data_IF_453794449633
#
_entry.id   IF_453794449633
#
_cell.length_a   1.000
_cell.length_b   1.000
_cell.length_c   1.000
_cell.angle_alpha   90.00
_cell.angle_beta   90.00
_cell.angle_gamma   90.00
#
_symmetry.space_group_name_H-M   'P 1'
#
loop_
_entity.id
_entity.type
_entity.pdbx_description
1 polymer ?
#
# COMPACT_ATOMS: atom_id res chain seq x y z
N UNK A 1 8.75 44.17 -6.18
CA UNK A 1 7.89 43.35 -6.35
C UNK A 1 7.10 43.08 -5.12
N UNK A 2 5.75 42.97 -5.12
CA UNK A 2 5.47 42.66 -3.87
C UNK A 2 4.75 41.74 -3.53
N UNK A 3 4.80 40.99 -2.82
CA UNK A 3 4.75 39.44 -2.37
C UNK A 3 3.86 39.59 -1.38
N UNK A 4 2.48 38.80 -1.57
CA UNK A 4 1.88 38.19 -0.10
C UNK A 4 1.68 37.20 -0.06
N UNK A 5 1.68 36.99 0.98
CA UNK A 5 2.23 35.43 2.06
C UNK A 5 0.89 35.64 2.61
N UNK A 6 0.68 34.13 2.95
CA UNK A 6 -0.56 33.77 3.41
C UNK A 6 -0.62 33.05 4.89
N UNK A 7 -0.93 32.59 5.21
CA UNK A 7 -0.73 32.57 7.01
C UNK A 7 -0.02 30.66 6.90
N UNK A 8 1.09 30.68 7.61
CA UNK A 8 1.53 29.19 7.80
C UNK A 8 0.85 27.83 7.96
N UNK A 9 0.90 26.98 7.20
CA UNK A 9 0.41 25.91 7.51
C UNK A 9 0.73 24.73 7.62
N UNK A 10 0.31 23.37 8.06
CA UNK A 10 1.26 21.92 8.20
C UNK A 10 0.75 21.41 7.08
N UNK A 11 1.29 20.39 6.49
CA UNK A 11 0.62 19.60 5.67
C UNK A 11 0.06 18.39 6.64
N UNK A 12 -0.87 18.00 6.08
CA UNK A 12 -1.70 16.42 6.79
C UNK A 12 -1.31 14.94 6.63
N UNK A 13 -1.44 13.97 7.42
CA UNK A 13 -1.32 12.72 6.16
C UNK A 13 -2.69 12.08 6.81
N UNK A 14 -3.15 11.45 6.22
CA UNK A 14 -4.58 10.39 6.49
C UNK A 14 -4.04 9.14 6.82
N UNK A 15 -4.46 8.49 7.99
CA UNK A 15 -4.55 6.84 8.22
C UNK A 15 -6.08 6.21 8.37
N UNK A 16 -5.60 4.81 8.48
CA UNK A 16 -6.71 4.16 9.24
C UNK A 16 -6.20 3.59 10.55
N UNK A 17 -7.74 3.71 11.33
CA UNK A 17 -6.70 2.80 13.13
C UNK A 17 -8.13 1.67 13.27
N UNK A 18 -8.76 0.61 12.23
CA UNK A 18 -9.32 -0.23 12.58
C UNK A 18 -9.46 -0.88 10.65
N UNK A 19 -9.13 -2.20 10.61
CA UNK A 19 -9.94 -2.91 9.44
C UNK A 19 -11.13 -2.37 8.35
N UNK A 20 -11.27 -2.09 7.04
CA UNK A 20 -12.13 -1.94 6.53
C UNK A 20 -13.12 -3.24 7.08
N UNK A 21 -14.76 -2.50 7.45
CA UNK A 21 -15.97 -3.54 7.59
C UNK A 21 -15.99 -4.17 6.58
N UNK A 22 -16.33 -4.10 5.42
CA UNK A 22 -16.50 -4.46 4.28
C UNK A 22 -15.27 -4.50 2.94
N UNK A 23 -15.37 -5.10 2.29
CA UNK A 23 -14.29 -5.35 0.94
C UNK A 23 -15.02 -4.79 0.30
N UNK A 24 -14.15 -3.14 -0.05
CA UNK A 24 -14.38 -2.69 -1.41
C UNK A 24 -14.37 -2.86 -2.99
N UNK A 25 -14.80 -2.68 -3.73
CA UNK A 25 -14.53 -3.16 -5.17
C UNK A 25 -14.76 -1.88 -6.51
N UNK A 26 -13.58 -2.05 -6.81
CA UNK A 26 -13.80 -0.94 -8.22
C UNK A 26 -13.87 -2.04 -9.31
N UNK A 27 -14.96 -1.48 -10.80
CA UNK A 27 -15.17 -1.87 -11.50
C UNK A 27 -14.98 -1.05 -12.82
N UNK A 28 -13.99 -1.62 -13.75
CA UNK A 28 -13.61 -0.78 -14.81
C UNK A 28 -14.54 -0.17 -15.70
N UNK A 29 -14.26 0.50 -16.62
CA UNK A 29 -15.81 0.93 -17.01
C UNK A 29 -16.02 0.01 -18.36
N UNK A 30 -15.72 -0.66 -18.79
CA UNK A 30 -15.60 -1.76 -20.18
C UNK A 30 -16.00 -3.10 -19.00
N UNK A 31 -16.28 -2.95 -17.83
CA UNK A 31 -16.79 -4.21 -17.04
C UNK A 31 -16.18 -6.00 -17.50
N UNK A 32 -14.88 -5.38 -17.15
CA UNK A 32 -14.00 -6.79 -17.56
C UNK A 32 -12.92 -6.82 -16.42
N UNK A 33 -12.57 -5.74 -15.82
CA UNK A 33 -12.28 -6.15 -14.35
C UNK A 33 -12.81 -5.72 -13.20
N UNK A 34 -12.64 -6.32 -12.33
CA UNK A 34 -12.83 -5.99 -10.67
C UNK A 34 -11.94 -6.27 -10.04
N UNK A 35 -11.43 -5.16 -9.19
CA UNK A 35 -10.59 -5.17 -8.23
C UNK A 35 -11.30 -4.70 -6.62
N UNK A 36 -10.69 -5.89 -5.82
CA UNK A 36 -11.57 -5.90 -4.61
C UNK A 36 -10.67 -5.40 -3.47
N UNK A 37 -10.85 -4.70 -2.65
CA UNK A 37 -9.53 -4.45 -1.77
C UNK A 37 -9.92 -3.96 0.32
N UNK A 38 -9.23 -4.31 0.54
CA UNK A 38 -9.54 -3.94 2.23
C UNK A 38 -8.07 -2.78 2.35
N UNK A 39 -8.65 -2.13 3.58
CA UNK A 39 -7.47 -1.63 4.18
C UNK A 39 -7.14 -1.77 5.75
N UNK A 40 -6.25 -2.01 6.08
CA UNK A 40 -5.76 -1.95 7.78
C UNK A 40 -4.68 -1.22 8.31
N UNK A 41 -4.67 -1.03 9.76
CA UNK A 41 -3.65 -0.12 10.15
C UNK A 41 -2.36 -1.23 10.16
N UNK A 42 -1.22 -0.16 9.76
CA UNK A 42 0.17 -1.08 9.86
C UNK A 42 0.58 -1.49 10.71
N UNK A 43 1.58 -1.89 11.22
CA UNK A 43 2.03 -2.14 12.74
C UNK A 43 2.75 -1.17 13.18
N UNK A 44 2.52 -0.99 14.37
CA UNK A 44 3.69 0.14 14.79
C UNK A 44 5.01 -0.40 14.59
N UNK A 45 5.64 0.81 14.24
CA UNK A 45 7.13 0.67 13.76
C UNK A 45 7.52 0.27 12.01
N UNK A 46 6.75 -0.48 11.77
CA UNK A 46 7.06 -0.62 10.15
C UNK A 46 6.41 0.07 9.10
N UNK A 47 5.96 1.47 9.33
CA UNK A 47 5.59 2.87 8.29
C UNK A 47 7.21 3.22 8.60
N UNK A 48 7.67 3.44 9.81
CA UNK A 48 8.80 4.27 10.14
C UNK A 48 10.32 3.24 9.58
N UNK A 49 10.38 2.00 9.88
CA UNK A 49 11.07 1.28 8.99
C UNK A 49 11.16 0.76 7.26
N UNK A 50 9.96 1.35 6.63
CA UNK A 50 9.98 1.80 5.64
C UNK A 50 10.52 2.77 4.82
N UNK A 51 10.12 3.66 6.31
CA UNK A 51 11.10 5.26 5.91
C UNK A 51 12.27 5.42 6.04
N UNK A 52 12.98 5.11 7.33
CA UNK A 52 14.25 4.91 7.23
C UNK A 52 15.33 3.94 6.24
N UNK A 53 14.42 3.29 5.40
CA UNK A 53 15.01 2.23 4.39
C UNK A 53 15.52 0.87 4.87
N UNK A 54 15.08 0.54 6.49
CA UNK A 54 15.44 -0.51 7.04
C UNK A 54 15.07 -2.04 5.77
N UNK A 55 13.69 -1.75 5.47
CA UNK A 55 13.89 -2.44 4.20
C UNK A 55 12.96 -1.79 3.13
N UNK A 56 13.75 -2.19 2.02
CA UNK A 56 13.33 -2.23 0.65
C UNK A 56 12.51 -3.27 -0.47
N UNK A 57 11.57 -3.01 -1.12
CA UNK A 57 11.27 -3.71 -1.89
C UNK A 57 11.80 -4.47 -2.86
N UNK A 58 13.06 -3.40 -3.26
CA UNK A 58 14.15 -4.34 -4.52
C UNK A 58 14.74 -5.70 -3.55
N UNK A 59 14.65 -5.76 -2.51
CA UNK A 59 15.09 -6.69 -2.04
C UNK A 59 14.56 -8.09 -2.33
N UNK A 60 15.40 -9.10 -2.54
CA UNK A 60 15.15 -10.66 -2.74
C UNK A 60 13.25 -11.02 -1.57
N UNK A 61 12.75 -11.77 -2.39
CA UNK A 61 11.52 -12.01 -1.50
C UNK A 61 11.65 -12.75 -0.37
N UNK A 62 13.03 -13.36 -0.62
CA UNK A 62 13.17 -14.31 0.85
C UNK A 62 13.53 -13.60 2.06
N UNK A 63 14.41 -12.54 1.89
CA UNK A 63 14.89 -11.42 2.74
C UNK A 63 14.31 -10.30 2.94
N UNK A 64 13.33 -10.44 2.32
CA UNK A 64 11.62 -9.21 2.57
C UNK A 64 11.16 -10.14 3.99
N UNK A 65 10.39 -11.45 3.51
CA UNK A 65 10.03 -12.12 4.00
C UNK A 65 10.71 -12.72 5.16
N UNK A 66 11.86 -12.71 4.90
CA UNK A 66 12.33 -12.91 6.66
C UNK A 66 12.14 -12.10 7.55
N UNK A 67 12.30 -10.27 6.99
CA UNK A 67 12.23 -9.78 7.95
C UNK A 67 10.95 -9.20 8.06
N UNK A 68 9.75 -9.15 7.67
CA UNK A 68 8.35 -9.50 8.43
C UNK A 68 8.12 -10.53 9.19
N UNK A 69 8.61 -11.67 8.91
CA UNK A 69 8.40 -12.77 9.97
C UNK A 69 9.50 -12.29 10.88
N UNK A 70 10.25 -11.62 11.13
CA UNK A 70 11.09 -11.78 12.47
C UNK A 70 10.69 -10.53 13.17
N UNK A 71 10.25 -9.84 12.45
CA UNK A 71 10.17 -8.52 13.04
C UNK A 71 9.03 -8.04 13.44
N UNK A 72 8.24 -8.49 12.22
CA UNK A 72 6.46 -8.12 12.82
C UNK A 72 5.49 -8.91 13.40
N UNK A 73 6.18 -10.47 13.06
CA UNK A 73 5.62 -12.14 13.03
C UNK A 73 4.54 -12.05 12.01
N UNK A 74 4.95 -11.74 11.08
CA UNK A 74 4.15 -11.43 9.67
C UNK A 74 4.22 -13.53 8.98
N UNK A 75 2.93 -13.94 8.73
CA UNK A 75 2.68 -15.49 8.09
C UNK A 75 4.04 -15.09 6.67
N UNK A 76 4.81 -16.29 6.21
CA UNK A 76 5.59 -16.32 5.43
C UNK A 76 4.76 -16.03 4.11
N UNK A 77 3.46 -16.28 3.65
CA UNK A 77 2.49 -16.35 2.77
C UNK A 77 2.08 -15.15 2.11
N UNK A 78 1.84 -13.92 3.43
CA UNK A 78 1.76 -12.80 3.73
C UNK A 78 2.99 -11.56 3.15
N UNK A 79 3.99 -12.15 3.68
CA UNK A 79 5.15 -11.48 3.37
C UNK A 79 5.94 -11.66 2.14
N UNK A 80 5.57 -12.52 1.73
CA UNK A 80 6.16 -12.87 0.15
C UNK A 80 4.96 -12.24 -0.88
N UNK A 81 3.77 -12.25 -0.66
CA UNK A 81 2.77 -11.32 -1.63
C UNK A 81 2.69 -10.18 -1.34
N UNK A 82 3.56 -9.12 -1.04
CA UNK A 82 4.29 -7.75 -1.00
C UNK A 82 4.45 -7.02 -2.39
N UNK A 83 3.65 -6.43 -2.98
CA UNK A 83 4.14 -5.98 -4.13
C UNK A 83 4.80 -4.46 -4.83
N UNK A 84 4.27 -3.60 -3.30
CA UNK A 84 4.89 -2.36 -3.48
C UNK A 84 4.82 -1.61 -1.59
N UNK A 85 5.74 -0.91 -1.90
CA UNK A 85 5.17 0.63 -0.97
C UNK A 85 4.65 1.25 -1.80
N UNK A 86 4.01 2.83 -0.88
CA UNK A 86 3.24 3.43 -1.70
C UNK A 86 3.46 4.71 -0.86
N UNK A 87 3.60 5.98 -1.24
CA UNK A 87 3.39 6.41 -2.40
C UNK A 87 4.49 6.30 -3.24
N UNK A 88 5.28 6.09 -2.62
CA UNK A 88 6.72 5.71 -3.43
C UNK A 88 7.78 4.54 -3.00
N UNK A 89 8.67 3.88 -3.33
CA UNK A 89 9.68 2.66 -3.43
C UNK A 89 9.87 3.13 -1.43
N UNK A 90 9.67 3.83 -0.73
CA UNK A 90 10.07 4.03 0.61
C UNK A 90 8.94 4.47 1.11
N UNK A 91 7.56 4.71 0.64
CA UNK A 91 6.76 5.38 1.48
C UNK A 91 5.77 4.47 2.08
N UNK A 92 5.37 4.78 3.24
CA UNK A 92 5.00 4.32 4.59
C UNK A 92 3.39 3.66 4.35
N UNK A 93 3.31 2.61 3.49
CA UNK A 93 2.30 1.81 2.94
C UNK A 93 2.74 0.98 2.45
N UNK A 94 1.78 -0.39 2.45
CA UNK A 94 2.19 -1.73 1.91
C UNK A 94 0.96 -2.10 0.99
N UNK A 95 1.46 -2.51 -0.07
CA UNK A 95 -0.02 -3.56 -0.51
C UNK A 95 0.52 -4.89 -0.74
N UNK A 96 -0.40 -5.92 -0.44
CA UNK A 96 -0.05 -7.09 -0.31
C UNK A 96 -1.34 -7.57 -1.07
N UNK A 97 -0.98 -9.25 -2.05
CA UNK A 97 -1.80 -9.74 -2.51
C UNK A 97 -2.45 -11.17 -1.96
N UNK A 98 -3.48 -10.78 -0.95
CA UNK A 98 -4.50 -12.00 -0.15
C UNK A 98 -5.16 -12.72 -0.90
N UNK A 99 -5.08 -12.82 -2.38
CA UNK A 99 -5.45 -13.63 -2.57
C UNK A 99 -5.16 -15.31 -3.05
N UNK A 100 -5.77 -16.29 -3.16
CA UNK A 100 -6.00 -17.18 -3.54
C UNK A 100 -5.57 -18.01 -4.85
N UNK A 101 -4.55 -18.77 -5.61
CA UNK A 101 -4.50 -19.41 -6.26
C UNK A 101 -5.82 -20.38 -6.86
N UNK A 102 -6.61 -20.44 -6.38
CA UNK A 102 -7.96 -21.24 -6.77
C UNK A 102 -8.70 -20.19 -6.68
N UNK A 103 -9.16 -18.95 -6.05
CA UNK A 103 -9.90 -18.06 -6.31
C UNK A 103 -9.51 -16.87 -7.73
N UNK A 104 -7.71 -16.86 -8.00
CA UNK A 104 -7.77 -15.83 -8.97
C UNK A 104 -6.32 -16.68 -9.99
N UNK A 105 -6.49 -16.26 -11.13
CA UNK A 105 -5.55 -16.55 -12.00
C UNK A 105 -4.22 -15.73 -12.03
N UNK A 106 -2.98 -16.50 -11.20
CA UNK A 106 -2.14 -15.69 -11.17
C UNK A 106 -1.41 -15.43 -11.84
N UNK A 107 -1.20 -16.00 -13.24
CA UNK A 107 -0.60 -16.07 -14.23
C UNK A 107 -1.41 -14.21 -14.98
N UNK A 108 -2.98 -14.66 -14.98
CA UNK A 108 -3.31 -13.25 -15.29
C UNK A 108 -3.50 -11.75 -14.46
N UNK A 109 -3.27 -12.04 -13.35
CA UNK A 109 -3.40 -10.96 -12.01
C UNK A 109 -1.75 -10.11 -12.24
N UNK A 110 -1.10 -11.31 -12.32
CA UNK A 110 1.00 -10.86 -12.59
C UNK A 110 0.64 -9.80 -14.09
N UNK A 111 -0.22 -10.09 -15.04
CA UNK A 111 -0.13 -9.00 -15.88
C UNK A 111 -0.73 -7.89 -16.04
N UNK A 112 -1.61 -7.44 -14.81
CA UNK A 112 -2.20 -6.75 -14.55
C UNK A 112 -1.62 -5.66 -13.47
N UNK A 113 -0.47 -6.82 -12.53
CA UNK A 113 -0.07 -5.97 -11.02
C UNK A 113 0.84 -4.90 -11.47
N UNK A 114 1.66 -4.46 -12.65
CA UNK A 114 2.05 -3.13 -12.62
C UNK A 114 1.63 -1.97 -12.60
N UNK A 115 0.02 -2.20 -13.45
CA UNK A 115 -0.93 -0.66 -13.17
C UNK A 115 -1.83 -0.69 -12.09
N UNK A 116 -1.72 -2.01 -10.84
CA UNK A 116 -2.59 -1.88 -9.92
C UNK A 116 -1.55 -0.91 -8.94
N UNK A 117 0.00 -1.74 -9.12
CA UNK A 117 0.58 -0.83 -8.57
C UNK A 117 1.11 0.56 -8.55
N UNK A 118 1.04 0.91 -10.01
CA UNK A 118 0.88 2.45 -10.13
C UNK A 118 -0.70 3.45 -9.93
N UNK A 119 -1.60 2.48 -10.03
CA UNK A 119 -2.53 3.00 -9.30
C UNK A 119 -2.44 3.34 -7.90
N UNK A 120 -2.24 2.84 -7.07
CA UNK A 120 -1.68 2.40 -5.65
C UNK A 120 -0.92 3.33 -5.19
N UNK A 121 0.44 3.67 -6.21
CA UNK A 121 1.17 4.58 -5.55
C UNK A 121 0.61 6.02 -6.00
N UNK A 122 -0.02 6.21 -6.75
CA UNK A 122 -0.83 7.74 -7.40
C UNK A 122 -1.98 7.68 -6.39
N UNK A 123 -2.78 6.89 -6.08
CA UNK A 123 -3.58 7.32 -4.89
C UNK A 123 -3.25 6.97 -3.61
N UNK A 124 -2.21 6.73 -3.07
CA UNK A 124 -1.73 6.91 -1.48
C UNK A 124 -0.73 8.13 -1.68
N UNK A 125 -0.67 9.03 -2.66
CA UNK A 125 0.19 9.94 -2.72
C UNK A 125 -1.20 11.29 -2.89
N UNK A 126 -1.88 10.88 -3.38
CA UNK A 126 -3.16 12.12 -3.07
C UNK A 126 -3.78 12.02 -2.04
N UNK A 127 -4.50 10.61 -1.69
CA UNK A 127 -5.22 10.58 -0.20
C UNK A 127 -6.62 10.82 -0.74
N UNK A 128 -7.89 10.02 0.01
CA UNK A 128 -9.49 10.46 -0.27
C UNK A 128 -9.75 11.46 0.76
N UNK A 129 -8.98 12.35 1.57
CA UNK A 129 -10.03 12.92 3.01
C UNK A 129 -9.59 14.24 2.27
N UNK A 130 -8.23 14.85 2.03
CA UNK A 130 -8.07 16.34 1.76
C UNK A 130 -6.61 16.25 0.96
N UNK A 131 -6.60 15.32 0.00
CA UNK A 131 -5.87 15.48 -1.37
C UNK A 131 -4.20 15.44 -0.88
N UNK A 132 -3.80 14.44 0.60
CA UNK A 132 -2.76 14.54 1.08
C UNK A 132 -2.45 13.52 1.14
N UNK A 133 -1.18 13.02 1.72
CA UNK A 133 -0.12 11.63 1.59
C UNK A 133 -1.34 10.72 2.43
N UNK A 134 -1.55 9.31 2.19
CA UNK A 134 -1.61 8.29 2.96
C UNK A 134 -0.42 7.77 3.81
N UNK A 135 -0.54 7.23 5.09
CA UNK A 135 0.55 6.81 6.22
C UNK A 135 0.01 5.33 6.78
N UNK A 136 0.77 4.56 6.87
CA UNK A 136 0.90 3.51 8.13
C UNK A 136 -0.88 2.70 7.56
N UNK A 137 -0.77 2.51 6.17
CA UNK A 137 -2.06 1.82 5.59
C UNK A 137 -1.15 0.68 4.82
N UNK A 138 -2.02 -0.70 5.69
CA UNK A 138 -1.98 -1.86 4.43
C UNK A 138 -3.29 -2.28 3.90
N UNK A 139 -2.56 -2.31 2.78
CA UNK A 139 -3.89 -2.68 1.44
C UNK A 139 -3.76 -4.31 1.48
N UNK A 140 -4.79 -4.71 1.32
CA UNK A 140 -5.12 -6.36 0.54
C UNK A 140 -5.97 -6.67 -0.51
#
# INVERSE_FOLDING_TARGET
IDIKVADPVVTFCETVVETSSLKCFAETPNKKNKITMIAEPLEKGLAEDIENEVVQITWNRKKLGEFFQTKYDWDLLAARSIWAFGPDATGPNILVDDTLPSEVDKTLLGSVKDSIVQGFQWGTREGPLCDELIRNVKFK
#
